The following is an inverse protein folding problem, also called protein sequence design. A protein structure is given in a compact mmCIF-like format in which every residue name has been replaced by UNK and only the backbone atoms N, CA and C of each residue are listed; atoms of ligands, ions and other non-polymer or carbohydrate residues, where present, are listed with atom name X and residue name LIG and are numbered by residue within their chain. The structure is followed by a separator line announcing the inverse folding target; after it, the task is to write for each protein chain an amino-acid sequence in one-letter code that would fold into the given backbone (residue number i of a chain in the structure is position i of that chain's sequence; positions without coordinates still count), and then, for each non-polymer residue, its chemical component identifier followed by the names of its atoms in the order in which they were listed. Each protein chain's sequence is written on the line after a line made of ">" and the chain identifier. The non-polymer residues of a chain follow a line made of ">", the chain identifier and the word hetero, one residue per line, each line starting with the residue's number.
data_IF_506909619124
#
_entry.id   IF_506909619124
#
_cell.length_a   1.000
_cell.length_b   1.000
_cell.length_c   1.000
_cell.angle_alpha   90.00
_cell.angle_beta   90.00
_cell.angle_gamma   90.00
#
_symmetry.space_group_name_H-M   'P 1'
#
loop_
_entity.id
_entity.type
_entity.pdbx_description
1 polymer ?
#
# COMPACT_ATOMS: atom_id res chain seq x y z
N UNK A 1 4.95 17.12 -14.29
CA UNK A 1 4.68 15.76 -13.58
C UNK A 1 3.60 14.99 -14.27
N UNK A 2 3.79 13.76 -13.72
CA UNK A 2 3.12 12.88 -14.41
C UNK A 2 1.56 12.23 -13.36
N UNK A 3 0.21 12.65 -14.23
CA UNK A 3 -1.10 12.07 -13.64
C UNK A 3 -0.94 10.51 -13.05
N UNK A 4 -0.06 9.89 -13.17
CA UNK A 4 0.00 8.63 -11.82
C UNK A 4 0.97 9.21 -10.98
N UNK A 5 1.69 10.01 -10.87
CA UNK A 5 2.22 10.95 -9.56
C UNK A 5 1.69 11.64 -8.77
N UNK A 6 0.26 12.46 -9.78
CA UNK A 6 -0.33 12.79 -8.78
C UNK A 6 -1.19 12.35 -8.08
N UNK A 7 -1.61 11.21 -8.72
CA UNK A 7 -2.35 9.95 -7.65
C UNK A 7 -1.84 9.78 -6.65
N UNK A 8 -0.59 8.93 -6.66
CA UNK A 8 0.25 8.75 -5.71
C UNK A 8 0.12 9.61 -4.22
N UNK A 9 0.46 10.59 -4.82
CA UNK A 9 0.90 11.63 -4.08
C UNK A 9 -0.65 12.37 -3.49
N UNK A 10 -1.71 12.08 -3.88
CA UNK A 10 -3.07 12.48 -3.46
C UNK A 10 -2.99 11.43 -2.57
N UNK A 11 -2.41 9.94 -2.72
CA UNK A 11 -3.62 8.74 -1.76
C UNK A 11 -2.63 9.07 -0.76
N UNK A 12 -1.30 9.03 -0.64
CA UNK A 12 -0.17 9.34 0.06
C UNK A 12 -0.47 10.35 0.97
N UNK A 13 -0.89 11.72 1.26
CA UNK A 13 -1.22 12.69 1.52
C UNK A 13 -2.71 12.35 2.25
N UNK A 14 -3.67 11.84 1.74
CA UNK A 14 -5.09 10.91 2.27
C UNK A 14 -4.91 10.31 3.54
N UNK A 15 -3.52 9.56 3.39
CA UNK A 15 -3.34 8.68 4.50
C UNK A 15 -2.43 9.14 5.51
N UNK A 16 -2.05 9.95 5.27
CA UNK A 16 -1.37 11.09 6.29
C UNK A 16 -2.09 11.58 7.01
N UNK A 17 -3.32 12.15 6.71
CA UNK A 17 -4.36 13.04 7.07
C UNK A 17 -5.10 12.17 7.95
N UNK A 18 -4.88 11.07 7.69
CA UNK A 18 -5.51 10.05 8.61
C UNK A 18 -5.12 9.19 9.40
N UNK A 19 -3.77 8.86 9.44
CA UNK A 19 -3.06 7.99 10.05
C UNK A 19 -2.06 8.87 10.42
N UNK A 20 -2.42 9.78 11.44
CA UNK A 20 -1.36 11.00 11.56
C UNK A 20 -0.34 10.16 12.17
N UNK A 21 -0.01 9.25 13.21
CA UNK A 21 1.02 8.49 14.13
C UNK A 21 1.71 7.13 12.97
N UNK A 22 1.86 7.31 11.69
CA UNK A 22 2.30 6.61 11.05
C UNK A 22 3.15 7.23 9.95
N UNK A 23 4.40 6.27 9.87
CA UNK A 23 5.38 6.86 9.22
C UNK A 23 4.63 6.41 7.70
N UNK A 24 4.22 7.55 6.48
CA UNK A 24 4.10 7.09 5.01
C UNK A 24 4.78 7.58 4.02
N UNK A 25 5.93 6.86 3.23
CA UNK A 25 6.27 7.15 2.51
C UNK A 25 6.16 6.54 0.60
N UNK A 26 6.43 7.50 0.11
CA UNK A 26 6.31 7.12 -1.52
C UNK A 26 7.88 6.93 -2.20
N UNK A 27 7.71 5.44 -2.98
CA UNK A 27 8.58 4.98 -3.85
C UNK A 27 8.43 4.64 -5.10
N UNK A 28 9.63 3.84 -5.74
CA UNK A 28 9.07 3.38 -7.02
C UNK A 28 9.93 1.71 -6.60
N UNK A 29 10.40 1.69 -6.10
CA UNK A 29 11.13 0.06 -5.54
C UNK A 29 11.47 0.65 -4.01
N UNK A 30 11.07 -0.30 -3.23
CA UNK A 30 10.90 -0.89 -1.73
C UNK A 30 12.77 -1.14 -1.64
N UNK A 31 13.26 -0.27 -1.41
CA UNK A 31 14.70 -0.75 -0.58
C UNK A 31 15.00 -0.61 0.71
N UNK A 32 14.25 -0.96 1.50
CA UNK A 32 14.56 -0.82 3.18
C UNK A 32 15.65 -1.65 3.78
N UNK A 33 16.46 -1.41 4.54
CA UNK A 33 17.45 -2.09 5.39
C UNK A 33 16.75 -2.33 6.82
N UNK A 34 16.98 -3.66 7.50
CA UNK A 34 16.75 -3.79 8.52
C UNK A 34 17.04 -2.41 9.29
N UNK A 35 17.86 -1.48 9.34
CA UNK A 35 18.36 -0.39 10.73
C UNK A 35 17.43 0.71 10.14
N UNK A 36 16.80 0.40 8.99
CA UNK A 36 15.86 1.99 8.70
C UNK A 36 14.23 1.02 9.20
N UNK A 37 13.97 0.30 9.31
CA UNK A 37 13.24 -0.11 9.78
C UNK A 37 12.75 -0.69 10.85
N UNK A 38 14.09 -0.36 12.25
CA UNK A 38 13.85 -0.73 13.13
C UNK A 38 13.42 0.54 14.25
N UNK A 39 12.88 1.55 13.29
CA UNK A 39 12.57 2.17 13.91
C UNK A 39 10.88 2.60 14.34
N UNK A 40 10.23 1.36 13.54
CA UNK A 40 8.90 0.62 12.99
C UNK A 40 8.35 0.28 11.69
N UNK A 41 7.11 0.18 11.77
CA UNK A 41 6.44 0.02 10.67
C UNK A 41 6.42 0.87 9.82
N UNK A 42 6.72 0.60 8.34
CA UNK A 42 6.29 2.15 7.40
C UNK A 42 4.92 1.78 6.45
N UNK A 43 3.81 2.88 5.98
CA UNK A 43 3.22 2.68 5.30
C UNK A 43 3.84 2.60 3.82
N UNK A 44 3.67 2.24 2.68
CA UNK A 44 4.30 2.42 1.51
C UNK A 44 3.01 2.80 0.70
N UNK A 45 3.61 3.66 -0.39
CA UNK A 45 2.73 3.95 -1.68
C UNK A 45 3.67 4.73 -2.93
N UNK A 46 3.18 3.12 -3.71
CA UNK A 46 3.97 3.27 -4.74
C UNK A 46 2.87 2.88 -6.43
N UNK A 47 3.23 3.69 -7.22
CA UNK A 47 2.82 3.48 -8.73
C UNK A 47 2.80 1.64 -8.74
N UNK A 48 1.81 1.23 -9.20
CA UNK A 48 1.85 -0.43 -9.57
C UNK A 48 1.88 -0.20 -11.36
N UNK A 49 0.56 -0.15 -11.65
CA UNK A 49 0.85 -0.06 -13.58
C UNK A 49 -0.06 0.75 -13.91
N UNK A 50 -0.22 1.41 -15.39
CA UNK A 50 -1.26 2.08 -15.99
C UNK A 50 -1.33 1.09 -17.14
N UNK A 51 -2.62 1.12 -16.99
CA UNK A 51 -3.48 0.42 -17.92
C UNK A 51 -4.55 1.44 -18.86
N UNK A 52 -3.98 0.96 -20.17
CA UNK A 52 -4.77 1.94 -20.97
C UNK A 52 -5.57 0.76 -22.02
N UNK A 53 -6.91 1.03 -22.20
CA UNK A 53 -7.98 0.02 -22.87
C UNK A 53 -8.38 1.07 -24.22
N UNK A 54 -7.92 0.60 -25.25
CA UNK A 54 -8.45 0.93 -26.16
C UNK A 54 -9.51 0.26 -27.17
N UNK A 55 -10.88 0.20 -26.95
CA UNK A 55 -12.09 -0.62 -27.37
C UNK A 55 -12.30 0.53 -28.66
N UNK A 56 -13.76 0.00 -28.85
CA UNK A 56 -14.76 0.80 -29.94
C UNK A 56 -15.54 1.77 -28.97
N UNK A 57 -14.82 2.49 -28.04
CA UNK A 57 -15.71 3.22 -27.21
C UNK A 57 -14.53 4.25 -26.87
N UNK A 58 -15.09 5.57 -25.49
CA UNK A 58 -14.07 5.92 -25.01
C UNK A 58 -12.54 5.22 -24.69
N UNK A 59 -11.53 5.77 -24.94
CA UNK A 59 -10.13 5.71 -24.19
C UNK A 59 -10.92 5.52 -22.71
N UNK A 60 -9.94 4.59 -22.25
CA UNK A 60 -10.07 4.30 -20.87
C UNK A 60 -8.47 4.08 -20.09
N UNK A 61 -8.78 5.06 -18.98
CA UNK A 61 -7.31 4.83 -18.38
C UNK A 61 -7.72 4.98 -16.89
N UNK A 62 -6.75 3.46 -16.73
CA UNK A 62 -6.50 3.35 -15.33
C UNK A 62 -5.78 3.41 -14.65
N UNK A 63 -5.23 4.04 -13.67
CA UNK A 63 -4.14 4.08 -12.50
C UNK A 63 -3.92 3.33 -11.56
N UNK A 64 -3.19 2.36 -11.39
CA UNK A 64 -3.03 1.35 -10.23
C UNK A 64 -1.91 2.29 -9.40
N UNK A 65 -2.37 2.60 -7.82
CA UNK A 65 -1.61 2.49 -7.17
C UNK A 65 -1.55 1.22 -5.73
N UNK A 66 -0.08 1.19 -5.64
CA UNK A 66 -0.36 0.35 -4.41
C UNK A 66 -0.35 0.85 -3.23
N UNK A 67 -0.29 0.55 -2.43
CA UNK A 67 -0.02 1.20 -0.72
C UNK A 67 -0.27 -0.43 0.35
N UNK A 68 0.80 -0.24 0.81
CA UNK A 68 1.06 -1.15 1.61
C UNK A 68 1.92 -0.88 3.21
N UNK A 69 2.31 -2.27 3.82
CA UNK A 69 3.08 -2.12 5.04
C UNK A 69 3.72 -2.88 4.66
N UNK A 70 5.16 -2.15 5.68
CA UNK A 70 6.66 -2.71 5.35
C UNK A 70 7.22 -2.95 7.16
N UNK A 71 7.65 -3.92 7.61
CA UNK A 71 8.46 -4.30 8.49
C UNK A 71 8.84 -4.95 8.93
N UNK A 72 9.92 -4.66 10.05
CA UNK A 72 10.75 -5.84 10.47
C UNK A 72 10.76 -6.49 11.58
N UNK A 73 10.85 -8.08 11.00
CA UNK A 73 10.59 -9.22 12.28
C UNK A 73 11.74 -9.15 13.55
N UNK A 74 11.55 -9.53 14.30
CA UNK A 74 12.74 -9.53 15.40
C UNK A 74 13.58 -10.69 15.37
N UNK A 75 14.81 -10.44 14.78
CA UNK A 75 15.92 -10.96 14.85
C UNK A 75 15.99 -12.45 16.02
N UNK A 76 16.66 -13.58 14.99
CA UNK A 76 16.88 -14.85 16.35
C UNK A 76 18.12 -14.76 16.99
N UNK A 77 17.75 -13.93 17.57
CA UNK A 77 19.47 -14.15 18.76
C UNK A 77 18.96 -15.67 19.30
N UNK A 78 20.01 -15.82 20.52
CA UNK A 78 20.20 -17.02 21.00
C UNK A 78 19.06 -17.46 22.39
N UNK A 79 17.78 -16.67 21.74
CA UNK A 79 16.62 -17.41 22.42
C UNK A 79 15.72 -18.41 22.23
N UNK A 80 15.08 -19.26 23.03
CA UNK A 80 14.64 -20.64 23.02
C UNK A 80 13.57 -20.33 22.07
N UNK A 81 13.61 -21.35 20.70
CA UNK A 81 12.51 -21.37 19.67
C UNK A 81 10.99 -21.03 19.87
N UNK A 82 10.61 -20.94 21.24
CA UNK A 82 9.21 -20.73 20.88
C UNK A 82 8.89 -18.93 21.38
N UNK A 83 9.90 -18.81 22.12
CA UNK A 83 10.08 -17.49 22.47
C UNK A 83 10.26 -16.30 21.27
N UNK A 84 10.96 -16.53 20.50
CA UNK A 84 11.10 -16.28 19.05
C UNK A 84 9.98 -16.14 18.05
N UNK A 85 9.36 -17.52 18.28
CA UNK A 85 8.13 -17.53 17.53
C UNK A 85 6.88 -16.68 17.77
N UNK A 86 6.83 -16.65 19.00
CA UNK A 86 6.08 -15.88 19.97
C UNK A 86 5.81 -14.19 19.52
N UNK A 87 7.70 -13.67 19.77
CA UNK A 87 7.74 -12.55 19.18
C UNK A 87 8.20 -11.98 17.78
N UNK A 88 7.73 -13.01 16.76
CA UNK A 88 7.77 -13.26 15.36
C UNK A 88 5.65 -13.22 15.30
N UNK A 89 5.35 -13.54 16.00
CA UNK A 89 3.83 -13.49 15.60
C UNK A 89 3.21 -12.40 16.37
N UNK A 90 3.93 -12.02 17.42
CA UNK A 90 3.18 -10.79 17.85
C UNK A 90 3.40 -9.52 16.39
N UNK A 91 4.52 -9.54 16.25
CA UNK A 91 4.90 -8.28 15.32
C UNK A 91 4.64 -8.57 13.95
N UNK A 92 4.19 -9.67 13.49
CA UNK A 92 3.30 -9.52 11.96
C UNK A 92 1.87 -9.64 12.70
N UNK A 93 1.58 -9.66 14.01
CA UNK A 93 0.20 -9.27 14.18
C UNK A 93 -0.27 -7.80 14.24
N UNK A 94 0.89 -7.27 14.89
CA UNK A 94 0.91 -5.38 14.71
C UNK A 94 1.12 -4.74 13.23
N UNK A 95 1.71 -5.28 12.15
CA UNK A 95 1.64 -5.70 10.63
C UNK A 95 0.17 -5.62 10.27
N UNK A 96 -0.18 -6.80 10.20
CA UNK A 96 -1.68 -6.87 9.88
C UNK A 96 -2.72 -5.96 10.11
N UNK A 97 -2.54 -5.88 11.67
CA UNK A 97 -3.49 -4.26 12.29
C UNK A 97 -3.29 -3.29 11.51
N UNK A 98 -2.26 -2.92 11.12
CA UNK A 98 -1.88 -1.67 10.26
C UNK A 98 -2.16 -2.15 8.72
N UNK A 99 -2.09 -3.11 8.31
CA UNK A 99 -2.51 -3.13 7.06
C UNK A 99 -4.04 -3.34 7.04
N UNK A 100 -5.51 -3.35 8.12
CA UNK A 100 -6.06 -3.70 8.30
C UNK A 100 -6.81 -2.27 8.07
N UNK A 101 -6.16 -1.41 9.17
CA UNK A 101 -5.78 0.27 9.15
C UNK A 101 -6.03 0.70 7.52
N UNK A 102 -5.17 0.19 7.18
CA UNK A 102 -5.01 1.27 5.41
C UNK A 102 -6.21 0.56 4.62
N UNK A 103 -6.57 -0.99 5.01
CA UNK A 103 -7.39 -1.22 4.13
C UNK A 103 -9.13 -0.43 4.51
N UNK A 104 -9.08 -0.74 5.48
CA UNK A 104 -10.52 0.04 6.11
C UNK A 104 -10.36 1.50 6.05
N UNK A 105 -9.63 2.36 4.92
CA UNK A 105 -9.81 3.39 4.68
C UNK A 105 -10.71 3.30 3.41
N UNK A 106 -10.50 2.55 2.68
CA UNK A 106 -11.33 2.12 1.40
C UNK A 106 -12.38 0.82 1.36
N UNK A 107 -12.49 0.35 2.67
CA UNK A 107 -13.81 -0.45 2.52
C UNK A 107 -15.08 0.37 2.40
N UNK A 108 -16.36 -0.48 2.02
CA UNK A 108 -17.33 0.45 1.46
C UNK A 108 -18.10 1.25 2.27
N UNK A 109 -17.46 1.63 4.04
CA UNK A 109 -17.66 2.05 4.94
C UNK A 109 -16.82 3.32 5.46
N UNK A 110 -15.75 2.79 4.53
CA UNK A 110 -14.33 4.02 4.44
C UNK A 110 -14.42 5.34 4.43
N UNK A 111 -13.23 6.14 4.74
CA UNK A 111 -13.84 7.85 4.26
C UNK A 111 -13.06 7.97 3.09
N UNK A 112 -12.20 6.52 2.20
CA UNK A 112 -11.48 7.36 1.08
C UNK A 112 -13.05 6.57 -0.16
N UNK A 113 -13.90 5.70 0.26
CA UNK A 113 -14.31 4.74 -0.46
C UNK A 113 -15.10 4.66 -1.88
N UNK A 114 -15.19 6.81 -1.97
CA UNK A 114 -15.95 7.14 -2.73
C UNK A 114 -14.89 8.74 -3.41
N UNK A 115 -13.47 8.46 -2.53
CA UNK A 115 -12.90 9.91 -2.77
C UNK A 115 -12.55 9.76 -3.79
N UNK A 116 -12.70 10.38 -5.35
CA UNK A 116 -11.53 10.82 -6.29
C UNK A 116 -10.12 11.26 -6.24
N UNK A 117 -9.52 11.48 -6.42
CA UNK A 117 -7.93 11.35 -6.43
C UNK A 117 -7.22 12.05 -7.49
N UNK A 118 -6.84 13.32 -7.54
CA UNK A 118 -5.93 14.34 -8.46
C UNK A 118 -6.95 13.95 -9.72
N UNK A 119 -8.31 14.61 -9.76
CA UNK A 119 -8.89 14.17 -10.90
C UNK A 119 -9.65 12.42 -11.46
N UNK A 120 -9.25 11.59 -10.96
CA UNK A 120 -9.53 9.97 -10.87
C UNK A 120 -10.66 9.83 -10.07
N UNK A 121 -11.48 8.97 -10.43
CA UNK A 121 -12.54 8.76 -9.75
C UNK A 121 -12.01 6.92 -8.88
N UNK A 122 -12.43 6.50 -8.04
CA UNK A 122 -11.59 5.71 -7.18
C UNK A 122 -12.77 4.59 -7.55
N UNK A 123 -12.10 3.18 -8.53
CA UNK A 123 -12.85 2.35 -9.16
C UNK A 123 -12.74 1.37 -7.85
N UNK A 124 -11.61 0.21 -7.70
CA UNK A 124 -11.55 -0.82 -6.89
C UNK A 124 -10.08 -0.80 -6.13
N UNK A 125 -10.53 -1.63 -4.96
CA UNK A 125 -9.16 -2.11 -4.08
C UNK A 125 -9.20 -3.92 -4.01
N UNK A 126 -7.84 -3.91 -4.67
CA UNK A 126 -7.75 -5.75 -4.43
C UNK A 126 -6.18 -5.68 -4.01
N UNK A 127 -6.15 -6.75 -3.73
CA UNK A 127 -4.54 -7.36 -2.90
C UNK A 127 -3.35 -7.94 -3.98
N UNK A 128 -2.74 -6.78 -3.75
CA UNK A 128 -1.62 -7.49 -5.16
C UNK A 128 -0.89 -8.05 -4.86
N UNK A 129 -0.60 -7.92 -3.49
CA UNK A 129 0.91 -8.69 -2.75
C UNK A 129 0.38 -9.40 -1.00
N UNK A 130 -0.12 -10.72 -1.09
CA UNK A 130 -0.62 -10.89 0.08
C UNK A 130 0.31 -11.08 1.21
N UNK A 131 1.30 -11.63 0.87
CA UNK A 131 3.03 -11.81 1.62
C UNK A 131 3.67 -12.45 1.01
N UNK A 132 4.70 -11.56 1.14
CA UNK A 132 6.32 -11.90 0.17
C UNK A 132 6.95 -13.11 1.56
N UNK A 133 6.65 -14.31 1.42
CA UNK A 133 7.52 -15.29 2.40
C UNK A 133 8.91 -15.15 2.33
N UNK A 134 9.41 -15.01 0.64
CA UNK A 134 10.84 -15.10 0.50
C UNK A 134 11.73 -13.83 1.46
N UNK A 135 11.29 -12.65 1.14
CA UNK A 135 11.57 -11.33 1.24
C UNK A 135 11.74 -11.65 2.89
N UNK A 136 10.63 -12.24 3.86
CA UNK A 136 10.65 -12.17 5.35
C UNK A 136 11.73 -13.34 5.55
N UNK A 137 12.03 -14.92 4.91
CA UNK A 137 12.80 -15.22 5.19
C UNK A 137 14.06 -15.42 5.32
N UNK A 138 14.39 -14.01 3.76
CA UNK A 138 15.97 -13.84 4.00
C UNK A 138 16.14 -12.58 4.47
N UNK A 139 15.12 -12.07 4.46
CA UNK A 139 16.52 -10.39 5.35
C UNK A 139 14.91 -9.98 6.36
N UNK A 140 14.35 -11.20 6.76
CA UNK A 140 13.36 -10.53 7.84
C UNK A 140 12.34 -9.42 7.77
N UNK A 141 12.04 -9.17 6.24
CA UNK A 141 11.08 -7.75 5.97
C UNK A 141 9.58 -8.42 5.82
N UNK A 142 8.23 -7.67 6.16
CA UNK A 142 7.19 -8.12 6.20
C UNK A 142 6.87 -7.18 5.11
N UNK A 143 6.03 -7.72 3.99
CA UNK A 143 5.44 -7.06 3.41
C UNK A 143 4.09 -7.32 2.78
N UNK A 144 3.22 -6.58 2.59
CA UNK A 144 1.88 -7.10 2.65
C UNK A 144 1.65 -5.61 1.88
N UNK A 145 0.46 -5.74 0.61
CA UNK A 145 0.28 -4.35 -0.33
C UNK A 145 -1.33 -4.74 -0.83
N UNK A 146 -1.89 -3.91 -0.86
CA UNK A 146 -3.20 -3.79 -1.60
C UNK A 146 -2.76 -2.73 -3.11
N UNK A 147 -3.65 -2.83 -4.05
CA UNK A 147 -3.98 -2.29 -5.11
C UNK A 147 -5.02 -1.44 -5.26
N UNK A 148 -5.28 -0.13 -5.34
CA UNK A 148 -6.44 0.75 -5.82
C UNK A 148 -6.45 0.94 -7.28
N UNK A 149 -6.98 0.81 -7.62
CA UNK A 149 -7.57 1.24 -9.37
C UNK A 149 -8.26 2.81 -8.52
N UNK A 150 -7.76 3.47 -9.74
CA UNK A 150 -7.91 4.63 -10.19
C UNK A 150 -8.27 5.05 -11.68
N UNK A 151 -9.37 5.62 -11.75
CA UNK A 151 -10.08 5.37 -13.74
C UNK A 151 -10.39 7.13 -14.00
N UNK A 152 -9.54 7.95 -14.81
CA UNK A 152 -9.14 9.14 -15.60
C UNK A 152 -10.79 9.61 -15.46
N UNK A 153 -11.52 10.41 -14.95
CA UNK A 153 -12.95 10.94 -14.93
C UNK A 153 -12.81 11.82 -16.10
N UNK A 154 -11.83 12.15 -16.86
CA UNK A 154 -12.02 13.57 -18.09
C UNK A 154 -12.37 12.16 -19.47
N UNK A 155 -12.49 10.90 -19.20
CA UNK A 155 -13.38 10.14 -20.54
C UNK A 155 -14.63 10.21 -20.32
N UNK A 156 -15.53 10.38 -18.98
CA UNK A 156 -16.86 10.84 -18.99
C UNK A 156 -17.29 12.11 -19.44
N UNK A 157 -16.50 13.08 -19.38
CA UNK A 157 -17.05 14.39 -20.02
C UNK A 157 -16.96 14.97 -21.61
N UNK A 158 -17.06 14.18 -22.01
CA UNK A 158 -17.08 14.08 -23.40
C UNK A 158 -18.49 13.66 -24.23
N UNK A 159 -19.18 13.51 -23.06
CA UNK A 159 -20.70 13.38 -24.11
C UNK A 159 -21.30 14.46 -23.79
#
# INVERSE_FOLDING_TARGET
>A
MSRASDVRDAVAEAIKERLTDQTVETFLVPHYTREELDSGPRIIVRFGARELRVDQGPDERDIEIEVGTVGVTPERKDHEESVYRAAQVAACDGFDGLMESVIALWTPNGPLSRCGMAEHAFDSIDQAINFDATKLYNEGIWLSMIQLTYRDSQDESDE
#
